data_IF_250049352949
#
_entry.id   IF_250049352949
#
_cell.length_a   1.000
_cell.length_b   1.000
_cell.length_c   1.000
_cell.angle_alpha   90.00
_cell.angle_beta   90.00
_cell.angle_gamma   90.00
#
_symmetry.space_group_name_H-M   'P 1'
#
loop_
_entity.id
_entity.type
_entity.pdbx_description
1 polymer ?
#
# COMPACT_ATOMS: atom_id res chain seq x y z
N UNK A 1 -12.42 2.06 7.98
CA UNK A 1 -13.82 0.87 7.96
C UNK A 1 -13.67 0.85 9.42
N UNK A 2 -15.09 0.98 10.18
CA UNK A 2 -15.53 0.84 11.19
C UNK A 2 -15.82 -0.57 11.21
N UNK A 3 -15.24 -1.36 12.43
CA UNK A 3 -15.80 -2.85 11.94
C UNK A 3 -16.66 -2.75 12.48
N UNK A 4 -17.23 -2.06 13.82
CA UNK A 4 -18.41 -2.35 13.91
C UNK A 4 -19.63 -2.32 13.00
N UNK A 5 -19.58 -1.06 12.53
CA UNK A 5 -20.93 -0.72 11.07
C UNK A 5 -20.79 -1.98 10.16
N UNK A 6 -19.68 -2.68 10.30
CA UNK A 6 -19.49 -3.48 8.77
C UNK A 6 -19.86 -5.02 9.52
N UNK A 7 -20.12 -5.38 10.39
CA UNK A 7 -20.37 -6.46 10.77
C UNK A 7 -19.33 -7.69 10.75
N UNK A 8 -17.92 -6.82 10.60
CA UNK A 8 -16.47 -7.82 10.85
C UNK A 8 -16.14 -7.98 12.59
N UNK A 9 -15.29 -8.91 12.89
CA UNK A 9 -15.13 -9.47 13.80
C UNK A 9 -13.70 -8.80 14.19
N UNK A 10 -12.28 -8.50 13.09
CA UNK A 10 -11.38 -8.04 13.01
C UNK A 10 -11.29 -7.07 11.40
N UNK A 11 -9.91 -6.68 11.44
CA UNK A 11 -9.75 -6.07 9.92
C UNK A 11 -8.30 -6.12 9.93
N UNK A 12 -7.86 -6.38 9.05
CA UNK A 12 -6.34 -6.31 8.27
C UNK A 12 -5.73 -4.59 7.78
N UNK A 13 -4.60 -4.51 8.74
CA UNK A 13 -4.78 -2.61 8.46
C UNK A 13 -2.73 -2.48 8.46
N UNK A 14 -2.83 -1.04 7.76
CA UNK A 14 -1.44 -0.28 8.03
C UNK A 14 -1.51 0.04 9.33
N UNK A 15 -0.24 0.73 9.78
CA UNK A 15 -0.31 1.14 11.53
C UNK A 15 -1.13 2.03 11.49
N UNK A 16 -2.45 2.55 12.09
CA UNK A 16 -2.69 3.46 12.74
C UNK A 16 -3.31 4.13 13.84
N UNK A 17 -3.58 5.24 14.52
CA UNK A 17 -3.74 5.14 15.89
C UNK A 17 -4.97 3.93 16.55
N UNK A 18 -4.57 3.26 17.49
CA UNK A 18 -5.95 2.75 18.09
C UNK A 18 -6.77 3.50 18.94
N UNK A 19 -7.47 3.01 19.04
CA UNK A 19 -8.58 3.28 19.67
C UNK A 19 -8.58 2.48 20.81
N UNK A 20 -9.18 3.17 21.75
CA UNK A 20 -8.54 2.22 23.46
C UNK A 20 -8.87 1.27 23.40
N UNK A 21 -10.25 1.25 23.09
CA UNK A 21 -10.67 -0.47 23.15
C UNK A 21 -10.22 -1.51 22.24
N UNK A 22 -8.99 -1.35 21.30
CA UNK A 22 -8.54 -2.11 19.71
C UNK A 22 -7.48 -2.65 20.53
N UNK A 23 -7.15 -4.23 19.99
CA UNK A 23 -6.00 -4.91 20.27
C UNK A 23 -5.72 -4.95 19.03
N UNK A 24 -4.20 -4.45 18.55
CA UNK A 24 -3.48 -4.63 17.40
C UNK A 24 -2.46 -5.86 17.76
N UNK A 25 -2.51 -6.70 16.81
CA UNK A 25 -1.21 -7.94 16.56
C UNK A 25 -0.96 -7.37 15.09
N UNK A 26 0.74 -7.33 15.18
CA UNK A 26 1.38 -7.33 14.11
C UNK A 26 1.49 -8.50 13.34
N UNK A 27 1.47 -8.94 12.50
CA UNK A 27 0.85 -9.57 10.99
C UNK A 27 1.68 -10.13 9.85
N UNK A 28 2.10 -9.01 9.70
CA UNK A 28 3.27 -8.40 8.45
C UNK A 28 4.27 -7.22 8.42
N UNK A 29 5.68 -7.12 8.12
CA UNK A 29 5.96 -5.44 8.36
C UNK A 29 7.51 -6.04 8.85
N UNK A 30 8.33 -5.24 8.31
CA UNK A 30 7.69 -4.15 7.98
C UNK A 30 8.13 -4.03 6.18
N UNK A 31 7.01 -3.12 5.48
CA UNK A 31 6.91 -3.00 4.10
C UNK A 31 7.56 -2.07 3.26
N UNK A 32 8.16 -1.94 2.48
CA UNK A 32 9.12 -0.96 1.70
C UNK A 32 8.12 -0.41 0.49
N UNK A 33 7.27 0.52 0.78
CA UNK A 33 6.49 1.19 -0.72
C UNK A 33 7.10 2.06 -1.69
N UNK A 34 7.00 1.12 -2.84
CA UNK A 34 7.98 2.21 -3.98
C UNK A 34 7.03 2.68 -5.09
N UNK A 35 7.64 3.43 -6.33
CA UNK A 35 7.06 3.73 -7.13
C UNK A 35 7.67 3.53 -8.20
N UNK A 36 6.68 2.74 -9.26
CA UNK A 36 7.12 1.85 -10.26
C UNK A 36 6.21 1.78 -11.69
N UNK A 37 6.94 1.65 -12.92
CA UNK A 37 6.81 2.21 -14.07
C UNK A 37 7.00 0.80 -14.89
N UNK A 38 6.55 0.31 -16.05
CA UNK A 38 6.82 -0.35 -16.81
C UNK A 38 7.82 0.05 -17.73
N UNK A 39 8.99 -0.05 -18.09
CA UNK A 39 9.87 0.44 -19.17
C UNK A 39 9.10 0.82 -20.68
N UNK A 40 8.19 0.66 -21.31
CA UNK A 40 7.63 1.24 -21.69
C UNK A 40 6.99 2.58 -22.20
N UNK A 41 6.54 2.60 -20.59
CA UNK A 41 6.20 3.93 -19.56
C UNK A 41 7.04 4.99 -19.89
N UNK A 42 8.23 4.70 -18.99
CA UNK A 42 9.44 5.39 -18.76
C UNK A 42 10.31 5.80 -19.90
N UNK A 43 10.26 4.72 -21.35
CA UNK A 43 10.52 5.75 -22.00
C UNK A 43 9.91 6.59 -23.02
N UNK A 44 8.89 6.30 -23.17
CA UNK A 44 8.04 7.30 -23.76
C UNK A 44 7.73 8.81 -23.15
N UNK A 45 7.70 8.62 -21.38
CA UNK A 45 7.34 9.89 -20.83
C UNK A 45 8.31 9.96 -19.77
N UNK A 46 9.43 9.62 -20.04
CA UNK A 46 10.87 10.25 -19.24
C UNK A 46 10.79 9.47 -17.61
N UNK A 47 12.03 9.11 -16.86
CA UNK A 47 12.34 8.80 -15.51
C UNK A 47 12.01 9.75 -14.78
N UNK A 48 11.08 9.84 -13.48
CA UNK A 48 11.47 10.59 -12.34
C UNK A 48 12.79 10.67 -12.07
N UNK A 49 13.23 12.16 -11.49
CA UNK A 49 14.17 11.94 -10.56
C UNK A 49 14.18 12.39 -9.19
N UNK A 50 13.19 12.99 -9.10
CA UNK A 50 12.74 13.76 -7.37
C UNK A 50 10.73 13.33 -7.36
N UNK A 51 10.67 12.60 -6.37
CA UNK A 51 9.21 12.84 -5.94
C UNK A 51 8.43 14.08 -7.03
N UNK A 52 8.70 15.42 -6.97
CA UNK A 52 7.81 16.42 -7.14
C UNK A 52 7.57 16.21 -8.96
N UNK A 53 8.52 15.57 -9.87
CA UNK A 53 8.21 15.47 -11.03
C UNK A 53 7.24 14.33 -11.14
N UNK A 54 6.35 13.60 -10.20
CA UNK A 54 5.22 12.64 -10.25
C UNK A 54 4.37 13.87 -10.85
N UNK A 55 4.14 14.92 -10.52
CA UNK A 55 3.13 15.79 -10.69
C UNK A 55 2.55 16.01 -12.09
N UNK A 56 4.06 15.48 -13.45
CA UNK A 56 4.24 15.27 -14.50
C UNK A 56 3.78 14.40 -15.44
N UNK A 57 3.79 13.16 -14.46
CA UNK A 57 3.39 11.53 -14.53
C UNK A 57 1.83 11.15 -14.79
N UNK A 58 1.33 10.61 -15.34
CA UNK A 58 0.20 9.50 -15.19
C UNK A 58 -0.37 8.63 -13.89
N UNK A 59 0.17 9.36 -12.40
CA UNK A 59 -0.06 8.13 -11.46
C UNK A 59 -1.42 7.36 -11.19
N UNK A 60 -1.45 6.22 -11.14
CA UNK A 60 -2.44 5.29 -11.34
C UNK A 60 -3.04 5.18 -9.86
N UNK A 61 -4.22 5.74 -9.08
CA UNK A 61 -4.16 5.67 -7.67
C UNK A 61 -4.82 4.55 -7.03
N UNK A 62 -5.05 4.16 -5.87
CA UNK A 62 -6.24 3.26 -4.98
C UNK A 62 -6.93 4.37 -4.00
N UNK A 63 -8.36 3.32 -4.43
CA UNK A 63 -9.28 4.05 -3.51
C UNK A 63 -9.33 2.77 -2.74
N UNK A 64 -9.59 3.11 -1.62
CA UNK A 64 -9.97 3.00 0.16
C UNK A 64 -11.66 3.14 0.63
N UNK A 65 -11.78 1.63 0.42
CA UNK A 65 -13.87 2.06 1.12
C UNK A 65 -14.54 2.67 -0.46
N UNK A 66 -15.70 3.57 0.08
CA UNK A 66 -16.20 4.59 -0.56
C UNK A 66 -15.90 6.26 -0.66
N UNK A 67 -14.56 6.24 -0.69
CA UNK A 67 -15.02 7.73 -0.54
C UNK A 67 -13.21 8.07 -0.15
N UNK A 68 -12.35 7.60 0.18
CA UNK A 68 -10.89 7.70 0.54
C UNK A 68 -9.90 6.94 -0.83
N UNK A 69 -9.25 8.08 -1.51
CA UNK A 69 -8.62 7.81 -2.01
C UNK A 69 -6.99 8.17 -2.65
N UNK A 70 -6.33 7.39 -2.52
CA UNK A 70 -4.86 7.00 -1.92
C UNK A 70 -4.09 7.99 -2.65
N UNK A 71 -3.95 9.38 -2.76
CA UNK A 71 -3.35 10.32 -3.54
C UNK A 71 -2.06 10.79 -3.07
N UNK A 72 -1.99 10.85 -1.75
CA UNK A 72 -0.85 11.75 -1.38
C UNK A 72 0.23 10.88 -0.68
N UNK A 73 0.98 10.44 -1.66
CA UNK A 73 2.16 9.17 -2.05
C UNK A 73 3.31 9.81 -1.33
N UNK A 74 3.58 8.58 -0.24
CA UNK A 74 4.78 9.29 0.82
C UNK A 74 6.14 8.75 0.55
N UNK A 75 7.00 9.90 0.97
CA UNK A 75 8.43 9.75 0.58
C UNK A 75 9.52 10.03 1.70
N UNK A 76 10.55 9.87 1.65
CA UNK A 76 11.56 9.91 2.63
C UNK A 76 13.02 10.87 2.00
N UNK A 77 13.32 11.98 2.38
CA UNK A 77 14.68 12.22 2.22
C UNK A 77 15.22 12.82 3.57
N UNK A 78 16.81 12.44 3.80
CA UNK A 78 17.31 12.62 4.46
C UNK A 78 16.89 12.24 6.00
N UNK A 79 15.89 11.52 6.38
CA UNK A 79 14.95 11.13 7.92
C UNK A 79 14.04 12.56 7.66
N UNK A 80 13.78 13.06 6.72
CA UNK A 80 12.21 13.96 6.73
C UNK A 80 11.38 13.19 5.52
N UNK A 81 10.14 12.79 6.27
CA UNK A 81 9.12 12.32 5.52
C UNK A 81 8.31 13.73 4.84
N UNK A 82 7.65 13.27 3.94
CA UNK A 82 6.94 14.13 2.70
C UNK A 82 5.93 13.48 2.18
N UNK A 83 4.68 14.24 1.85
CA UNK A 83 4.30 13.84 0.69
C UNK A 83 3.56 14.14 -0.66
N UNK A 84 3.52 13.43 -1.50
CA UNK A 84 3.28 14.54 -2.71
C UNK A 84 2.05 14.09 -3.48
N UNK A 85 1.31 14.66 -3.39
CA UNK A 85 -0.43 14.79 -4.13
C UNK A 85 -0.19 14.74 -6.03
N UNK A 86 -0.40 13.55 -5.86
CA UNK A 86 -0.51 12.64 -7.49
C UNK A 86 -1.26 12.89 -8.38
N UNK A 87 -1.70 12.80 -9.43
CA UNK A 87 -3.21 12.80 -10.30
C UNK A 87 -2.94 11.80 -11.02
N UNK A 88 -3.90 11.69 -11.84
CA UNK A 88 -3.83 10.76 -13.25
C UNK A 88 -5.30 9.91 -13.23
N UNK A 89 -5.37 9.60 -14.71
CA UNK A 89 -6.38 8.73 -15.16
C UNK A 89 -7.15 8.04 -14.98
N UNK A 90 -6.29 7.10 -13.61
CA UNK A 90 -7.37 5.82 -13.22
C UNK A 90 -7.35 6.16 -11.62
N UNK A 91 -8.53 5.80 -11.16
CA UNK A 91 -8.65 5.15 -9.92
C UNK A 91 -9.77 4.15 -9.76
N UNK A 92 -8.73 3.02 -8.86
CA UNK A 92 -9.44 1.72 -8.75
C UNK A 92 -9.59 1.81 -7.65
N UNK A 93 -10.38 0.73 -7.26
CA UNK A 93 -10.41 -0.35 -5.35
C UNK A 93 -9.67 -1.20 -5.43
N UNK A 94 -8.72 -2.03 -6.64
CA UNK A 94 -8.41 -3.39 -6.96
C UNK A 94 -7.01 -3.00 -7.12
N UNK A 95 -5.84 -3.54 -6.37
CA UNK A 95 -4.46 -3.70 -6.74
C UNK A 95 -4.55 -4.13 -7.71
N UNK A 96 -4.14 -5.14 -8.29
CA UNK A 96 -4.52 -5.92 -9.14
C UNK A 96 -4.68 -5.62 -10.62
N UNK A 97 -5.76 -4.96 -10.87
CA UNK A 97 -6.15 -4.00 -11.86
C UNK A 97 -5.14 -3.25 -12.00
N UNK A 98 -4.60 -2.50 -11.21
CA UNK A 98 -3.52 -1.12 -11.00
C UNK A 98 -2.46 -1.65 -11.32
N UNK A 99 -1.88 -2.95 -10.75
CA UNK A 99 -0.42 -3.79 -11.25
C UNK A 99 -0.84 -3.70 -12.77
N UNK A 100 -1.87 -4.15 -13.38
CA UNK A 100 -2.14 -5.16 -14.78
C UNK A 100 -1.90 -3.22 -15.39
N UNK A 101 -2.38 -2.49 -15.12
CA UNK A 101 -2.56 -1.09 -15.70
C UNK A 101 -1.43 -0.95 -16.14
N UNK A 102 -0.60 -0.66 -14.81
CA UNK A 102 1.29 -0.52 -14.93
C UNK A 102 2.15 -1.42 -15.60
N UNK A 103 1.45 -2.41 -16.14
CA UNK A 103 2.00 -3.52 -16.98
C UNK A 103 2.03 -3.02 -18.13
N UNK A 104 0.57 -2.84 -18.59
CA UNK A 104 0.14 -2.21 -19.72
C UNK A 104 0.93 -0.59 -20.41
N UNK A 105 1.97 -0.09 -19.49
CA UNK A 105 2.42 1.11 -19.89
C UNK A 105 1.23 2.17 -19.34
N UNK A 106 0.47 2.58 -19.08
CA UNK A 106 -0.90 3.40 -18.61
C UNK A 106 -0.60 4.15 -17.68
N UNK A 107 0.44 3.69 -16.79
CA UNK A 107 0.92 4.73 -16.11
C UNK A 107 2.13 4.35 -14.66
N UNK A 108 2.21 4.87 -13.48
CA UNK A 108 3.27 4.56 -12.64
C UNK A 108 2.16 3.97 -11.20
N UNK A 109 1.96 3.37 -10.35
CA UNK A 109 1.83 3.52 -9.56
C UNK A 109 3.08 3.18 -8.29
N UNK A 110 2.41 3.01 -6.93
CA UNK A 110 2.47 3.40 -5.42
C UNK A 110 2.28 2.08 -5.23
N UNK A 111 2.98 1.19 -4.42
CA UNK A 111 2.98 -0.23 -4.20
C UNK A 111 3.90 -0.96 -3.17
N UNK A 112 3.57 -2.05 -2.57
CA UNK A 112 4.91 -2.63 -1.57
C UNK A 112 5.32 -3.48 -2.88
N UNK A 113 6.71 -3.71 -3.07
CA UNK A 113 8.08 -3.97 -3.40
C UNK A 113 8.07 -5.50 -3.39
N UNK A 114 7.27 -6.46 -2.41
CA UNK A 114 7.40 -7.56 -2.03
C UNK A 114 6.46 -8.17 -3.14
N UNK A 115 5.24 -7.31 -3.52
CA UNK A 115 3.89 -7.60 -4.70
C UNK A 115 4.59 -7.76 -5.65
N UNK A 116 5.65 -7.09 -6.26
CA UNK A 116 5.76 -7.04 -7.61
C UNK A 116 7.12 -7.60 -8.12
N UNK A 117 7.70 -7.99 -6.84
CA UNK A 117 9.39 -8.76 -7.11
C UNK A 117 9.59 -9.77 -8.34
N UNK A 118 8.77 -10.71 -8.65
CA UNK A 118 8.88 -11.15 -10.08
C UNK A 118 8.37 -10.72 -11.20
N UNK A 119 7.79 -9.21 -11.40
CA UNK A 119 7.73 -8.63 -12.41
C UNK A 119 8.78 -7.72 -12.40
N UNK A 120 9.97 -7.57 -11.35
CA UNK A 120 10.85 -6.54 -11.51
C UNK A 120 12.10 -7.16 -11.78
N UNK A 121 12.40 -8.92 -11.68
CA UNK A 121 13.48 -9.20 -11.93
C UNK A 121 12.90 -9.69 -13.12
N UNK A 122 11.68 -9.87 -14.01
CA UNK A 122 11.00 -10.29 -15.18
C UNK A 122 11.33 -8.96 -15.71
N UNK A 123 11.95 -7.91 -15.34
CA UNK A 123 12.06 -6.28 -15.97
C UNK A 123 11.00 -6.20 -16.96
N UNK A 124 9.95 -6.27 -16.28
CA UNK A 124 8.47 -5.87 -16.83
C UNK A 124 7.37 -4.85 -15.96
N UNK A 125 8.62 -4.76 -14.98
CA UNK A 125 8.85 -3.33 -13.98
C UNK A 125 10.13 -2.62 -13.63
N UNK A 126 10.15 -1.59 -13.78
CA UNK A 126 11.03 -0.61 -12.90
C UNK A 126 11.16 0.07 -11.83
N UNK A 127 11.62 0.03 -10.36
CA UNK A 127 11.36 1.18 -9.74
C UNK A 127 11.91 1.96 -9.93
N UNK A 128 11.49 3.10 -9.63
CA UNK A 128 11.85 4.61 -9.35
C UNK A 128 12.00 5.06 -8.23
N UNK A 129 12.52 6.14 -8.09
CA UNK A 129 12.63 7.00 -7.18
C UNK A 129 13.03 6.54 -5.50
N UNK A 130 14.06 5.16 -5.91
CA UNK A 130 14.30 4.19 -4.61
C UNK A 130 14.81 5.09 -3.43
N UNK A 131 15.66 6.10 -4.09
CA UNK A 131 16.43 6.70 -3.14
C UNK A 131 15.37 7.85 -1.50
N UNK A 132 14.22 7.79 -2.32
CA UNK A 132 13.30 8.58 -1.31
C UNK A 132 11.91 7.43 -1.22
N UNK A 133 12.38 6.40 -1.02
CA UNK A 133 11.35 4.93 -0.72
C UNK A 133 11.04 4.93 0.84
N UNK A 134 10.26 5.09 1.74
CA UNK A 134 9.54 4.83 2.96
C UNK A 134 9.32 3.48 3.36
N UNK A 135 9.65 3.25 4.54
CA UNK A 135 9.01 2.31 4.82
C UNK A 135 7.98 1.86 6.17
N UNK A 136 6.81 1.73 6.10
CA UNK A 136 5.85 1.79 6.82
C UNK A 136 6.13 0.16 8.08
N UNK A 137 5.53 0.44 9.07
CA UNK A 137 5.75 -0.59 10.31
C UNK A 137 5.01 -1.62 9.66
N UNK A 138 4.47 -2.03 8.66
CA UNK A 138 3.42 -2.98 8.55
C UNK A 138 1.96 -3.12 8.72
N UNK A 139 1.96 -4.01 8.31
CA UNK A 139 0.37 -4.50 8.86
C UNK A 139 -0.14 -5.36 10.31
N UNK A 140 -1.04 -5.03 10.40
CA UNK A 140 -1.69 -5.22 12.04
C UNK A 140 -3.00 -6.11 11.93
N UNK A 141 -2.93 -6.96 12.51
CA UNK A 141 -4.74 -7.39 13.08
C UNK A 141 -5.21 -6.56 13.98
N UNK A 142 -6.54 -5.82 13.85
CA UNK A 142 -6.95 -5.61 14.60
C UNK A 142 -8.27 -5.84 14.89
N UNK A 143 -9.03 -5.74 16.06
CA UNK A 143 -10.11 -6.23 16.69
C UNK A 143 -10.64 -5.67 18.15
N UNK A 144 -11.86 -5.92 18.46
CA UNK A 144 -12.42 -4.89 19.39
C UNK A 144 -11.74 -6.46 20.54
N UNK A 145 -11.33 -5.65 22.01
CA UNK A 145 -10.96 -5.94 23.11
C UNK A 145 -11.76 -7.38 23.39
N UNK A 146 -13.37 -6.84 23.35
CA UNK A 146 -14.38 -7.77 23.69
C UNK A 146 -14.57 -8.96 23.00
N UNK A 147 -14.32 -8.71 21.56
CA UNK A 147 -14.18 -9.93 20.71
C UNK A 147 -13.20 -11.09 20.89
N UNK A 148 -11.68 -10.72 21.85
CA UNK A 148 -11.18 -11.59 21.80
C UNK A 148 -11.51 -13.01 22.48
N UNK A 149 -12.18 -13.35 23.20
CA UNK A 149 -12.98 -14.14 24.07
C UNK A 149 -13.84 -15.28 22.85
N UNK A 150 -13.96 -14.70 21.88
CA UNK A 150 -14.98 -15.03 20.85
C UNK A 150 -14.14 -16.71 20.40
N UNK A 151 -14.74 -17.72 20.01
CA UNK A 151 -13.64 -19.03 19.67
C UNK A 151 -13.15 -19.00 18.51
N UNK A 152 -14.27 -18.84 17.71
CA UNK A 152 -13.85 -18.40 16.11
C UNK A 152 -12.88 -17.32 15.86
N UNK A 153 -12.37 -16.00 16.26
CA UNK A 153 -11.96 -15.16 16.52
C UNK A 153 -10.36 -15.90 17.26
N UNK A 154 -10.66 -16.28 18.05
CA UNK A 154 -9.46 -16.86 18.73
C UNK A 154 -8.56 -17.77 18.29
N UNK A 155 -9.29 -18.79 17.52
CA UNK A 155 -9.00 -19.69 16.65
C UNK A 155 -7.74 -19.07 15.42
N UNK A 156 -8.14 -18.28 14.89
CA UNK A 156 -7.93 -17.39 13.78
C UNK A 156 -6.46 -16.55 14.65
N UNK A 157 -6.71 -15.70 15.34
CA UNK A 157 -5.22 -15.27 15.90
C UNK A 157 -4.93 -16.19 16.17
N UNK A 158 -4.55 -17.45 16.97
CA UNK A 158 -3.95 -18.47 17.51
C UNK A 158 -3.06 -18.87 16.26
N UNK A 159 -3.79 -19.21 14.83
CA UNK A 159 -3.10 -19.70 14.14
C UNK A 159 -2.41 -18.36 13.56
N UNK A 160 -2.83 -17.37 13.21
CA UNK A 160 -1.85 -16.15 12.63
C UNK A 160 -0.83 -16.11 13.43
N UNK A 161 -0.44 -16.48 14.54
CA UNK A 161 0.77 -16.74 15.73
C UNK A 161 1.62 -17.23 15.53
N UNK A 162 1.10 -18.71 15.04
CA UNK A 162 2.00 -19.73 14.64
C UNK A 162 2.30 -19.86 13.53
N UNK A 163 2.26 -19.01 12.14
CA UNK A 163 2.55 -18.57 11.20
C UNK A 163 3.63 -17.18 10.77
N UNK A 164 3.73 -16.33 12.01
CA UNK A 164 4.74 -15.25 12.06
C UNK A 164 5.76 -15.60 13.07
#
# INVERSE_FOLDING_TARGET
TDLAKGNFDAGIRGHEILDQDMVALKVIGPVHYVVVGSPKYLEKNGRPKHPKDLLLHNCLRMRFGSTSIYDRWEFENKGKEFQVQVKGSLIMNDSNYLLDSALKGIGLIYTAEETISDFIRAGKLEIILSNFSTESAGYYLYYPKVSQVMPKLRAFIDHIKNEI
#
